data_IF_760902427689
#
_entry.id   IF_760902427689
#
_cell.length_a   1.000
_cell.length_b   1.000
_cell.length_c   1.000
_cell.angle_alpha   90.00
_cell.angle_beta   90.00
_cell.angle_gamma   90.00
#
_symmetry.space_group_name_H-M   'P 1'
#
loop_
_entity.id
_entity.type
_entity.pdbx_description
1 polymer ?
#
# COMPACT_ATOMS: atom_id res chain seq x y z
N UNK A 1 -1.72 -20.86 -3.74
CA UNK A 1 -1.43 -20.07 -2.56
C UNK A 1 -2.92 -19.45 -1.67
N UNK A 2 -2.98 -19.42 -0.14
CA UNK A 2 -4.13 -19.71 0.01
C UNK A 2 -4.45 -17.83 0.49
N UNK A 3 -5.30 -17.22 -0.08
CA UNK A 3 -5.55 -15.63 -0.01
C UNK A 3 -6.09 -15.27 1.24
N UNK A 4 -5.25 -14.63 1.98
CA UNK A 4 -5.76 -14.01 3.39
C UNK A 4 -6.29 -12.77 3.31
N UNK A 5 -7.64 -12.77 4.03
CA UNK A 5 -8.74 -11.50 3.75
C UNK A 5 -8.10 -10.83 5.09
N UNK A 6 -8.45 -9.49 5.09
CA UNK A 6 -8.69 -8.49 6.03
C UNK A 6 -9.88 -8.19 6.07
N UNK A 7 -10.57 -8.05 7.10
CA UNK A 7 -11.93 -7.54 7.87
C UNK A 7 -11.87 -6.23 8.50
N UNK A 8 -13.16 -5.43 8.24
CA UNK A 8 -13.61 -4.21 9.28
C UNK A 8 -14.71 -4.71 9.93
N UNK A 9 -15.67 -3.76 10.54
CA UNK A 9 -17.20 -4.04 10.58
C UNK A 9 -17.27 -4.46 9.55
N UNK A 10 -18.09 -4.23 8.42
CA UNK A 10 -18.58 -4.49 7.55
C UNK A 10 -18.15 -4.67 5.91
N UNK A 11 -16.69 -4.84 6.20
CA UNK A 11 -15.74 -4.93 5.00
C UNK A 11 -15.12 -6.11 5.04
N UNK A 12 -15.08 -7.49 4.12
CA UNK A 12 -13.87 -8.42 4.16
C UNK A 12 -13.34 -8.22 2.66
N UNK A 13 -11.72 -7.77 2.74
CA UNK A 13 -11.31 -7.50 1.22
C UNK A 13 -9.89 -7.55 1.22
N UNK A 14 -9.77 -8.61 -0.36
CA UNK A 14 -7.73 -8.66 0.16
C UNK A 14 -7.77 -7.49 -1.28
N UNK A 15 -7.27 -6.17 -1.02
CA UNK A 15 -6.88 -5.23 -2.04
C UNK A 15 -5.42 -5.07 -2.27
N UNK A 16 -4.87 -5.87 -3.13
CA UNK A 16 -3.60 -5.79 -3.01
C UNK A 16 -2.80 -4.97 -4.54
N UNK A 17 -2.18 -4.20 -4.34
CA UNK A 17 -1.75 -3.20 -5.71
C UNK A 17 -0.15 -3.64 -6.18
N UNK A 18 0.51 -3.54 -7.38
CA UNK A 18 1.50 -3.19 -7.72
C UNK A 18 1.45 -1.80 -7.97
N UNK A 19 1.86 -0.70 -7.53
CA UNK A 19 2.59 0.51 -7.77
C UNK A 19 4.07 0.69 -8.12
N UNK A 20 3.86 1.22 -9.13
CA UNK A 20 4.94 1.87 -9.66
C UNK A 20 5.11 3.63 -9.88
N UNK A 21 6.03 4.59 -9.39
CA UNK A 21 6.44 5.52 -9.81
C UNK A 21 7.85 5.62 -9.62
N UNK A 22 8.21 6.76 -10.71
CA UNK A 22 9.30 7.73 -10.77
C UNK A 22 10.08 8.83 -10.05
N UNK A 23 11.07 9.16 -9.98
CA UNK A 23 11.38 10.59 -10.08
C UNK A 23 11.41 11.69 -10.68
N UNK A 24 11.40 12.92 -10.93
CA UNK A 24 10.68 13.83 -11.73
C UNK A 24 12.27 13.81 -12.62
N UNK A 25 11.56 14.08 -14.02
CA UNK A 25 12.37 13.66 -15.10
C UNK A 25 13.16 12.40 -15.03
N UNK A 26 12.93 11.10 -14.15
CA UNK A 26 13.61 9.82 -14.33
C UNK A 26 14.83 10.13 -13.92
N UNK A 27 15.13 11.47 -13.44
CA UNK A 27 16.64 11.19 -12.68
C UNK A 27 17.07 10.10 -11.86
N UNK A 28 18.04 9.17 -11.93
CA UNK A 28 18.72 8.61 -11.08
C UNK A 28 19.47 8.86 -9.64
N UNK A 29 18.25 9.05 -8.91
CA UNK A 29 18.57 10.11 -7.59
C UNK A 29 18.14 9.21 -6.69
N UNK A 30 17.62 8.21 -6.49
CA UNK A 30 17.45 6.84 -5.39
C UNK A 30 18.35 5.96 -5.68
N UNK A 31 20.14 7.07 -4.55
CA UNK A 31 21.14 6.10 -4.64
C UNK A 31 21.95 6.72 -3.56
N UNK A 32 23.01 6.47 -3.21
CA UNK A 32 23.91 6.85 -2.20
C UNK A 32 23.14 7.39 -0.76
N UNK A 33 22.10 6.35 -0.04
CA UNK A 33 21.93 6.23 0.99
C UNK A 33 20.18 6.88 0.74
N UNK A 34 19.59 7.29 -0.37
CA UNK A 34 18.14 8.05 -0.56
C UNK A 34 17.25 6.55 -0.28
N UNK A 35 17.37 5.51 -1.20
CA UNK A 35 17.00 4.82 -1.43
C UNK A 35 16.97 3.95 -0.20
N UNK A 36 18.09 3.69 0.90
CA UNK A 36 17.51 3.12 2.25
C UNK A 36 16.74 3.87 2.85
N UNK A 37 16.69 5.55 2.87
CA UNK A 37 16.20 5.73 3.83
C UNK A 37 14.81 6.19 3.38
N UNK A 38 14.56 6.30 1.66
CA UNK A 38 13.10 6.37 1.11
C UNK A 38 12.71 4.91 1.46
N UNK A 39 13.16 3.47 1.85
CA UNK A 39 12.61 2.43 2.45
C UNK A 39 12.20 2.45 3.50
N UNK A 40 12.60 3.16 4.29
CA UNK A 40 12.56 3.52 5.90
C UNK A 40 11.54 4.00 6.82
N UNK A 41 11.06 5.43 5.18
CA UNK A 41 10.10 6.23 5.56
C UNK A 41 8.99 5.38 5.18
N UNK A 42 8.96 4.92 3.40
CA UNK A 42 7.88 4.60 3.24
C UNK A 42 6.90 3.42 4.19
N UNK A 43 7.62 2.75 4.83
CA UNK A 43 7.33 1.61 6.14
C UNK A 43 7.15 2.19 7.36
N UNK A 44 7.54 3.26 7.59
CA UNK A 44 7.16 4.14 8.55
C UNK A 44 5.54 4.62 8.47
N UNK A 45 5.34 5.72 7.44
CA UNK A 45 4.88 6.35 6.83
C UNK A 45 3.29 5.66 6.48
N UNK A 46 3.88 4.13 6.09
CA UNK A 46 2.52 2.94 5.59
C UNK A 46 2.03 2.73 6.73
N UNK A 47 2.12 2.51 8.03
CA UNK A 47 1.50 2.37 9.43
C UNK A 47 0.53 3.18 9.55
N UNK A 48 0.69 4.42 9.75
CA UNK A 48 -0.17 5.55 9.64
C UNK A 48 -1.52 5.75 8.61
N UNK A 49 -1.34 5.06 7.75
CA UNK A 49 -1.71 4.69 6.44
C UNK A 49 -2.72 3.92 7.02
N UNK A 50 -2.89 2.45 7.83
CA UNK A 50 -3.58 1.56 8.01
C UNK A 50 -3.22 1.15 6.90
N UNK A 51 -2.11 1.09 6.14
CA UNK A 51 -1.83 0.23 4.72
C UNK A 51 -0.90 -1.05 4.80
N UNK A 52 -0.60 -2.16 4.30
CA UNK A 52 0.42 -2.93 4.26
C UNK A 52 1.25 -2.89 3.17
N UNK A 53 2.61 -2.27 3.10
CA UNK A 53 3.59 -2.83 1.98
C UNK A 53 4.17 -4.01 2.13
N UNK A 54 3.52 -5.03 1.19
CA UNK A 54 4.06 -6.26 1.56
C UNK A 54 5.52 -6.42 0.54
N UNK A 55 5.81 -6.10 -0.11
CA UNK A 55 7.30 -5.86 -1.10
C UNK A 55 7.77 -4.88 -1.16
N UNK A 56 8.72 -4.24 -1.71
CA UNK A 56 9.32 -2.60 -1.64
C UNK A 56 10.93 -2.89 -2.89
N UNK A 57 10.72 -2.32 -3.58
CA UNK A 57 12.04 -2.61 -4.25
C UNK A 57 12.30 -1.10 -4.90
N UNK A 58 13.30 -0.64 -4.37
CA UNK A 58 14.22 1.02 -5.19
C UNK A 58 15.21 0.53 -6.02
N UNK A 59 15.04 1.03 -7.27
CA UNK A 59 15.90 1.14 -8.24
C UNK A 59 16.41 2.95 -8.47
N UNK A 60 17.46 3.18 -9.12
CA UNK A 60 17.95 4.51 -8.70
C UNK A 60 16.86 5.50 -9.99
N UNK A 61 16.19 4.74 -10.59
CA UNK A 61 15.42 6.02 -11.27
C UNK A 61 13.98 5.48 -10.97
N UNK A 62 13.62 4.42 -10.14
CA UNK A 62 12.04 4.15 -10.05
C UNK A 62 11.69 3.50 -8.92
N UNK A 63 10.48 2.87 -8.12
CA UNK A 63 10.21 2.70 -7.08
C UNK A 63 8.69 1.63 -7.18
N UNK A 64 9.47 0.44 -6.53
CA UNK A 64 7.83 -0.40 -6.83
C UNK A 64 7.43 -1.13 -5.34
N UNK A 65 6.35 -0.97 -5.49
CA UNK A 65 5.63 -1.23 -4.35
C UNK A 65 4.29 -2.51 -4.70
N UNK A 66 4.63 -3.43 -4.05
CA UNK A 66 3.51 -4.23 -3.59
C UNK A 66 2.79 -3.59 -2.34
N UNK A 67 1.62 -3.21 -2.55
CA UNK A 67 1.00 -2.67 -1.23
C UNK A 67 -1.14 -2.84 -0.80
N UNK A 68 -0.98 -3.38 -0.06
CA UNK A 68 -2.59 -3.76 0.44
C UNK A 68 -2.86 -2.76 0.80
N UNK A 69 -4.58 -2.29 0.68
CA UNK A 69 -4.85 -1.53 1.59
C UNK A 69 -6.17 -1.32 1.30
N UNK A 70 -6.94 -0.83 2.39
CA UNK A 70 -8.31 -0.69 2.71
C UNK A 70 -9.16 -0.04 1.54
N UNK A 71 -10.06 -0.74 1.02
CA UNK A 71 -10.85 -0.26 -0.20
C UNK A 71 -11.88 0.68 0.29
N UNK A 72 -12.00 1.55 1.31
CA UNK A 72 -12.63 2.69 1.71
C UNK A 72 -11.44 4.29 2.20
N UNK A 73 -10.08 3.59 1.93
CA UNK A 73 -9.04 4.32 2.11
C UNK A 73 -8.80 4.62 0.63
N UNK A 74 -8.45 3.38 -0.03
CA UNK A 74 -8.15 3.40 -1.65
C UNK A 74 -6.80 3.77 -1.85
N UNK A 75 -6.38 3.02 -2.99
CA UNK A 75 -5.00 3.28 -3.33
C UNK A 75 -4.66 4.92 -3.74
N UNK A 76 -5.20 5.48 -4.36
CA UNK A 76 -4.76 6.83 -4.76
C UNK A 76 -4.53 7.46 -4.14
N UNK A 77 -5.35 7.84 -2.97
CA UNK A 77 -4.83 8.32 -1.27
C UNK A 77 -3.59 7.69 -0.60
N UNK A 78 -3.49 6.80 -0.86
CA UNK A 78 -2.10 5.84 -0.77
C UNK A 78 -0.82 6.96 -1.20
N UNK A 79 -0.75 5.75 -2.41
CA UNK A 79 0.43 6.72 -3.35
C UNK A 79 0.16 8.44 -3.07
N UNK A 80 -0.75 9.36 -3.10
CA UNK A 80 -0.27 10.62 -3.10
C UNK A 80 0.21 10.84 -1.59
N UNK A 81 -0.49 10.33 -0.60
CA UNK A 81 0.21 10.36 0.82
C UNK A 81 1.76 9.97 1.29
N UNK A 82 1.90 8.75 0.77
CA UNK A 82 3.09 7.98 0.75
C UNK A 82 4.42 9.19 -0.47
N UNK A 83 4.15 9.66 -1.37
CA UNK A 83 5.00 10.50 -2.32
C UNK A 83 5.02 11.70 -1.55
N UNK A 84 3.79 12.46 -0.97
CA UNK A 84 4.67 13.75 -0.40
C UNK A 84 5.09 13.48 0.64
N UNK A 85 4.56 12.89 2.14
CA UNK A 85 5.52 12.26 2.90
C UNK A 85 6.90 12.25 2.59
N UNK A 86 7.23 11.72 1.60
CA UNK A 86 8.56 11.67 1.45
C UNK A 86 9.71 12.04 0.34
N UNK A 87 8.59 12.86 -0.32
CA UNK A 87 9.39 14.29 -1.19
C UNK A 87 9.44 15.03 0.00
N UNK A 88 8.77 15.34 0.80
CA UNK A 88 8.97 16.60 1.73
C UNK A 88 10.51 16.26 2.85
N UNK A 89 10.62 14.99 3.36
CA UNK A 89 11.64 14.90 4.32
C UNK A 89 12.98 14.44 3.32
N UNK A 90 12.79 13.67 2.20
CA UNK A 90 14.18 13.37 1.50
C UNK A 90 14.35 14.64 1.19
N UNK A 91 13.88 15.51 0.97
CA UNK A 91 14.46 16.88 -0.03
C UNK A 91 15.14 17.82 1.39
N UNK A 92 14.35 17.39 2.25
CA UNK A 92 14.91 18.35 3.12
C UNK A 92 16.21 17.66 4.35
N UNK A 93 16.19 16.54 4.17
CA UNK A 93 17.33 15.43 4.47
C UNK A 93 19.00 15.39 2.91
N UNK A 94 18.47 15.36 2.17
CA UNK A 94 19.79 15.33 0.41
C UNK A 94 19.26 16.76 -0.13
N UNK A 95 19.56 18.12 0.72
CA UNK A 95 19.33 19.10 0.06
C UNK A 95 19.73 19.07 -1.57
N UNK A 96 20.60 18.13 -2.09
CA UNK A 96 20.85 18.21 -3.69
C UNK A 96 20.11 18.01 -4.23
N UNK A 97 19.01 17.26 -3.76
CA UNK A 97 17.34 16.66 -4.41
C UNK A 97 16.51 17.94 -4.56
N UNK A 98 17.13 19.02 -4.07
CA UNK A 98 16.20 20.25 -4.56
C UNK A 98 16.81 21.41 -5.77
N UNK A 99 18.06 21.33 -5.99
CA UNK A 99 18.82 21.62 -6.72
C UNK A 99 18.85 21.11 -8.38
N UNK A 100 18.82 19.37 -8.27
CA UNK A 100 18.74 18.86 -9.29
C UNK A 100 16.74 18.56 -9.77
N UNK A 101 16.18 19.22 -9.04
CA UNK A 101 14.35 19.24 -10.06
C UNK A 101 13.79 19.68 -8.66
N UNK A 102 12.63 20.38 -9.21
CA UNK A 102 11.63 21.03 -8.44
C UNK A 102 10.71 20.48 -7.93
N UNK A 103 10.23 19.36 -8.48
CA UNK A 103 9.90 17.67 -7.51
C UNK A 103 10.58 16.55 -7.08
N UNK A 104 10.30 16.29 -6.21
CA UNK A 104 11.17 14.77 -6.18
C UNK A 104 10.32 14.00 -7.15
N UNK A 105 8.91 13.81 -6.87
CA UNK A 105 8.50 12.67 -8.03
C UNK A 105 7.46 13.23 -8.84
N UNK A 106 7.65 12.18 -9.86
CA UNK A 106 6.69 12.50 -10.83
C UNK A 106 4.61 13.20 -10.29
N UNK A 107 3.52 13.47 -10.98
CA UNK A 107 2.22 13.53 -10.44
C UNK A 107 2.17 12.10 -11.55
N UNK A 108 2.56 11.17 -11.51
CA UNK A 108 1.78 10.02 -12.26
C UNK A 108 2.09 9.10 -11.78
N UNK A 109 1.62 7.82 -11.23
CA UNK A 109 2.25 6.86 -11.30
C UNK A 109 1.38 5.65 -11.91
N UNK A 110 1.82 4.15 -11.84
CA UNK A 110 1.29 3.21 -12.41
C UNK A 110 0.57 2.04 -11.07
N UNK A 111 -0.25 1.61 -11.47
CA UNK A 111 -1.07 0.69 -10.71
C UNK A 111 -1.84 -0.21 -11.61
N UNK A 112 -1.60 -1.50 -10.94
CA UNK A 112 -1.89 -2.77 -11.04
C UNK A 112 -2.54 -3.57 -9.96
N UNK A 113 -3.79 -4.07 -10.08
CA UNK A 113 -4.09 -5.09 -8.85
C UNK A 113 -3.80 -6.24 -9.11
N UNK A 114 -3.02 -6.96 -7.92
CA UNK A 114 -2.49 -8.16 -7.75
C UNK A 114 -3.67 -8.86 -7.13
N UNK A 115 -3.02 -10.45 -7.41
CA UNK A 115 -4.16 -11.40 -6.61
C UNK A 115 -5.74 -11.52 -7.49
N UNK A 116 -6.14 -13.02 -7.84
CA UNK A 116 -7.53 -13.05 -8.26
C UNK A 116 -7.85 -14.14 -6.58
N UNK A 117 -9.18 -14.19 -6.48
CA UNK A 117 -9.75 -14.41 -5.57
C UNK A 117 -10.32 -15.95 -5.70
N UNK A 118 -9.61 -16.94 -5.41
CA UNK A 118 -9.94 -18.54 -5.98
C UNK A 118 -11.72 -18.59 -5.90
N UNK A 119 -12.49 -19.13 -6.75
CA UNK A 119 -13.60 -19.71 -6.68
C UNK A 119 -14.49 -19.87 -5.28
N UNK A 120 -13.44 -20.89 -4.39
CA UNK A 120 -13.74 -21.59 -3.85
C UNK A 120 -14.37 -20.32 -2.60
N UNK A 121 -13.48 -19.35 -2.68
CA UNK A 121 -13.34 -18.38 -1.24
C UNK A 121 -14.51 -17.49 -1.89
N UNK A 122 -14.50 -17.05 -3.04
CA UNK A 122 -16.24 -16.00 -3.08
C UNK A 122 -16.72 -17.03 -2.98
N UNK A 123 -17.20 -17.81 -3.14
CA UNK A 123 -18.37 -19.65 -3.12
C UNK A 123 -18.73 -19.18 -1.38
N UNK A 124 -17.78 -19.47 -0.84
CA UNK A 124 -17.82 -19.42 0.98
C UNK A 124 -18.25 -18.07 1.63
N UNK A 125 -17.63 -16.84 0.86
CA UNK A 125 -18.27 -16.04 1.14
C UNK A 125 -19.26 -15.50 0.74
N UNK A 126 -20.36 -15.62 -0.37
CA UNK A 126 -21.67 -15.81 -0.76
C UNK A 126 -22.35 -16.73 0.20
N UNK A 127 -21.92 -17.66 0.73
CA UNK A 127 -22.61 -18.50 1.53
C UNK A 127 -22.81 -17.89 3.04
N UNK A 128 -21.51 -17.46 3.22
CA UNK A 128 -21.92 -16.40 4.66
C UNK A 128 -22.70 -15.36 4.89
N UNK A 129 -22.50 -15.13 3.61
CA UNK A 129 -23.81 -13.88 3.47
C UNK A 129 -25.47 -14.64 3.61
N UNK A 130 -25.55 -15.61 3.58
CA UNK A 130 -26.90 -16.04 3.94
C UNK A 130 -27.32 -16.53 5.20
N UNK A 131 -26.15 -16.53 6.39
CA UNK A 131 -26.39 -17.16 7.79
C UNK A 131 -26.49 -15.94 8.41
N UNK A 132 -25.71 -14.90 8.07
CA UNK A 132 -25.51 -13.13 8.60
C UNK A 132 -26.98 -12.99 9.23
N UNK A 133 -28.05 -12.77 8.63
CA UNK A 133 -29.14 -12.58 8.88
C UNK A 133 -29.94 -12.88 9.94
N UNK A 134 -29.22 -14.63 10.21
CA UNK A 134 -30.03 -15.20 11.20
C UNK A 134 -29.43 -14.86 12.48
N UNK A 135 -28.23 -14.23 12.39
CA UNK A 135 -27.28 -14.27 14.09
C UNK A 135 -27.35 -12.46 14.20
N UNK A 136 -28.25 -11.72 14.33
CA UNK A 136 -27.79 -10.74 16.10
C UNK A 136 -27.77 -11.33 16.79
N UNK A 137 -26.43 -11.81 17.13
CA UNK A 137 -25.76 -11.99 18.74
C UNK A 137 -24.49 -11.28 18.81
N UNK A 138 -24.37 -10.67 19.74
CA UNK A 138 -23.16 -9.56 19.95
C UNK A 138 -22.16 -10.48 20.04
N UNK A 139 -21.08 -9.53 19.40
CA UNK A 139 -19.54 -10.24 18.96
C UNK A 139 -18.47 -9.05 19.94
N UNK A 140 -18.70 -9.52 21.67
CA UNK A 140 -17.66 -8.81 22.64
C UNK A 140 -16.41 -10.16 22.32
N UNK A 141 -15.15 -9.52 21.72
CA UNK A 141 -13.85 -10.41 21.96
C UNK A 141 -13.71 -11.50 20.69
N UNK A 142 -12.73 -10.70 19.47
CA UNK A 142 -12.26 -11.32 18.61
C UNK A 142 -10.25 -11.24 19.26
N UNK A 143 -9.79 -12.49 19.71
CA UNK A 143 -8.56 -12.59 19.17
C UNK A 143 -8.50 -13.51 18.15
N UNK A 144 -7.77 -12.70 17.51
CA UNK A 144 -6.91 -14.05 16.37
C UNK A 144 -7.27 -14.96 15.80
N UNK A 145 -7.43 -15.22 14.52
CA UNK A 145 -7.38 -16.44 13.81
C UNK A 145 -6.62 -16.21 12.93
N UNK A 146 -5.36 -16.81 12.71
CA UNK A 146 -4.72 -17.35 11.58
C UNK A 146 -4.86 -18.42 10.57
N UNK A 147 -4.97 -18.46 9.55
CA UNK A 147 -5.25 -19.53 8.51
C UNK A 147 -3.64 -19.44 7.74
#
# INVERSE_FOLDING_TARGET
MNTIYKSNNNVVYSCKYHVVWCPKYRRKVLTNGVDVRLKELLREYAVNLSADILEMEIMPDHVHILIEVAPQFGVHKAVKSLKGYTSKILRQEFPYLRTKMPTLWTNSYFVSTVGGAPMEVIKQYIENQKHRKDKKVKWDNAKRYQI
#
